data_IF_857655955679
#
_entry.id   IF_857655955679
#
_cell.length_a   1.000
_cell.length_b   1.000
_cell.length_c   1.000
_cell.angle_alpha   90.00
_cell.angle_beta   90.00
_cell.angle_gamma   90.00
#
_symmetry.space_group_name_H-M   'P 1'
#
loop_
_entity.id
_entity.type
_entity.pdbx_description
1 polymer ?
#
# COMPACT_ATOMS: atom_id res chain seq x y z
N UNK A 1 -1.01 20.66 -5.45
CA UNK A 1 -0.80 19.72 -4.40
C UNK A 1 -2.29 19.13 -5.52
N UNK A 2 -1.53 17.68 -5.45
CA UNK A 2 -2.96 16.38 -5.73
C UNK A 2 -4.38 16.86 -5.14
N UNK A 3 -5.38 16.47 -5.76
CA UNK A 3 -6.80 16.45 -5.73
C UNK A 3 -7.78 15.69 -5.94
N UNK A 4 -8.55 14.57 -5.27
CA UNK A 4 -9.20 13.30 -5.67
C UNK A 4 -10.83 14.10 -5.04
N UNK A 5 -11.52 14.64 -5.94
CA UNK A 5 -12.84 15.09 -5.70
C UNK A 5 -12.56 15.99 -4.88
N UNK A 6 -13.24 16.46 -3.75
CA UNK A 6 -13.33 17.82 -2.78
C UNK A 6 -12.00 17.43 -1.93
N UNK A 7 -11.25 16.76 -2.07
CA UNK A 7 -10.07 16.25 -0.98
C UNK A 7 -8.97 16.92 -1.58
N UNK A 8 -7.98 17.90 -1.10
CA UNK A 8 -6.84 18.19 -1.04
C UNK A 8 -5.87 17.85 -0.94
N UNK A 9 -4.85 17.02 -1.01
CA UNK A 9 -3.84 16.05 -0.60
C UNK A 9 -2.87 17.45 -0.29
N UNK A 10 -1.74 16.74 0.84
CA UNK A 10 -1.00 17.28 1.66
C UNK A 10 0.51 17.47 0.60
N UNK A 11 0.44 15.96 -0.03
CA UNK A 11 1.25 16.24 -1.14
C UNK A 11 1.05 15.03 -2.14
N UNK A 12 1.87 14.84 -2.94
CA UNK A 12 1.65 13.59 -4.22
C UNK A 12 2.45 12.11 -4.08
N UNK A 13 2.79 11.69 -2.74
CA UNK A 13 3.18 10.85 -2.02
C UNK A 13 2.18 9.79 -1.25
N UNK A 14 1.66 8.68 -1.94
CA UNK A 14 0.89 7.80 -1.22
C UNK A 14 1.15 6.06 -0.97
N UNK A 15 0.25 5.65 0.34
CA UNK A 15 1.00 4.53 0.78
C UNK A 15 -0.23 3.73 -0.10
N UNK A 16 0.61 2.72 -0.68
CA UNK A 16 -0.43 1.17 -1.46
C UNK A 16 -1.38 0.59 -0.72
N UNK A 17 -2.02 0.14 -0.70
CA UNK A 17 -3.02 -0.77 -0.14
C UNK A 17 -2.28 -2.02 -0.54
N UNK A 18 -1.60 -2.74 0.95
CA UNK A 18 -0.72 -4.41 0.80
C UNK A 18 -1.71 -4.93 1.92
N UNK A 19 -1.91 -6.35 1.71
CA UNK A 19 -3.01 -6.99 2.20
C UNK A 19 -2.10 -7.52 3.65
N UNK A 20 -2.52 -7.24 4.83
CA UNK A 20 -2.04 -7.57 5.62
C UNK A 20 -0.45 -6.65 6.57
N UNK A 21 -0.79 -5.49 5.56
CA UNK A 21 0.85 -4.71 5.86
C UNK A 21 -0.30 -3.39 6.15
N UNK A 22 -1.03 -2.66 5.24
CA UNK A 22 -1.78 -0.97 5.37
C UNK A 22 -2.64 -1.36 6.62
N UNK A 23 -2.33 -1.79 7.50
CA UNK A 23 -3.21 -1.49 8.85
C UNK A 23 -3.36 -0.04 8.50
N UNK A 24 -4.65 -0.15 9.62
CA UNK A 24 -4.68 1.25 10.61
C UNK A 24 -3.05 1.90 10.89
N UNK A 25 -2.61 1.28 12.45
CA UNK A 25 -1.71 1.35 12.70
C UNK A 25 -0.31 1.73 11.66
N UNK A 26 0.20 1.35 10.48
CA UNK A 26 0.69 1.39 9.43
C UNK A 26 0.94 2.70 8.56
N UNK A 27 -0.99 2.86 8.54
CA UNK A 27 -1.37 3.96 7.48
C UNK A 27 -1.31 5.23 8.52
N UNK A 28 -1.42 5.13 9.83
CA UNK A 28 -1.51 6.26 10.78
C UNK A 28 0.04 6.78 10.63
N UNK A 29 0.99 6.08 11.01
CA UNK A 29 2.73 5.76 10.78
C UNK A 29 3.23 6.54 9.61
N UNK A 30 2.96 5.99 8.53
CA UNK A 30 2.88 6.61 7.19
C UNK A 30 2.36 8.20 6.84
N UNK A 31 1.46 8.28 7.04
CA UNK A 31 0.55 9.57 7.43
C UNK A 31 2.00 10.61 7.99
N UNK A 32 1.93 10.22 9.25
CA UNK A 32 2.67 10.94 10.14
C UNK A 32 4.19 11.42 10.02
N UNK A 33 4.44 10.22 8.75
CA UNK A 33 5.95 10.45 8.44
C UNK A 33 6.71 10.97 6.85
N UNK A 34 4.96 11.28 6.45
CA UNK A 34 5.07 12.33 5.08
C UNK A 34 4.04 11.58 3.85
N UNK A 35 3.54 10.83 4.32
CA UNK A 35 2.64 10.46 3.28
C UNK A 35 1.49 10.96 2.92
N UNK A 36 1.12 11.46 2.13
CA UNK A 36 -0.15 12.59 1.58
C UNK A 36 -1.24 11.86 1.68
N UNK A 37 -1.26 10.69 1.41
CA UNK A 37 -2.59 9.59 1.24
C UNK A 37 -2.34 8.01 1.39
N UNK A 38 -3.28 7.70 2.19
CA UNK A 38 -3.18 6.48 2.21
C UNK A 38 -4.38 5.53 1.80
N UNK A 39 -4.16 3.91 1.60
CA UNK A 39 -5.87 3.78 1.26
C UNK A 39 -5.83 2.34 2.09
N UNK A 40 -6.68 2.03 2.69
CA UNK A 40 -6.90 0.74 3.17
C UNK A 40 -6.59 -0.48 2.99
N UNK A 41 -6.53 -1.47 3.68
CA UNK A 41 -6.75 -3.28 3.11
C UNK A 41 -8.10 -3.40 2.37
N UNK A 42 -7.44 -4.11 1.29
CA UNK A 42 -8.93 -4.58 0.62
C UNK A 42 -10.03 -5.16 1.57
N UNK A 43 -11.62 -4.62 1.30
CA UNK A 43 -12.46 -5.04 1.69
C UNK A 43 -13.20 -6.20 0.52
N UNK A 44 -13.79 -7.38 1.06
CA UNK A 44 -14.58 -7.95 -0.01
C UNK A 44 -16.08 -7.70 -0.11
N UNK A 45 -16.53 -7.30 -1.36
CA UNK A 45 -17.98 -7.04 -1.82
C UNK A 45 -18.72 -7.98 -1.20
N UNK A 46 -18.32 -8.82 -0.43
CA UNK A 46 -19.92 -9.77 -0.20
C UNK A 46 -19.71 -9.51 1.61
N UNK A 47 -21.27 -8.93 1.24
CA UNK A 47 -22.08 -8.62 2.11
C UNK A 47 -21.61 -9.84 4.13
N UNK A 48 -22.15 -10.73 3.30
CA UNK A 48 -21.75 -11.75 4.66
C UNK A 48 -20.17 -11.72 5.21
N UNK A 49 -19.39 -11.55 4.70
CA UNK A 49 -17.91 -11.23 5.16
C UNK A 49 -18.02 -10.11 6.25
N UNK A 50 -18.73 -9.30 6.09
CA UNK A 50 -18.59 -7.61 6.65
C UNK A 50 -18.47 -7.76 8.22
N UNK A 51 -19.03 -8.67 8.94
CA UNK A 51 -19.23 -8.90 10.75
C UNK A 51 -17.95 -10.11 10.85
N UNK A 52 -17.39 -10.36 10.23
CA UNK A 52 -15.93 -11.21 10.34
C UNK A 52 -15.25 -9.88 11.31
N UNK A 53 -14.28 -10.45 12.39
CA UNK A 53 -13.73 -9.55 13.15
C UNK A 53 -11.75 -9.31 12.41
N UNK A 54 -11.84 -9.76 10.98
CA UNK A 54 -11.18 -9.46 9.92
C UNK A 54 -11.30 -8.21 9.17
N UNK A 55 -12.66 -8.29 8.47
CA UNK A 55 -13.23 -6.91 7.65
C UNK A 55 -13.46 -6.06 8.73
N UNK A 56 -14.14 -5.74 9.54
CA UNK A 56 -14.10 -5.20 10.90
C UNK A 56 -12.91 -4.24 11.16
N UNK A 57 -11.72 -5.06 11.14
CA UNK A 57 -10.64 -4.45 11.71
C UNK A 57 -10.23 -3.49 10.03
N UNK A 58 -10.44 -4.27 9.18
CA UNK A 58 -9.77 -3.77 7.80
C UNK A 58 -10.93 -2.30 7.78
N UNK A 59 -11.79 -2.04 8.04
CA UNK A 59 -12.94 -0.95 8.24
C UNK A 59 -12.87 -0.46 9.14
N UNK A 60 -12.19 -0.34 10.07
CA UNK A 60 -11.94 0.22 11.19
C UNK A 60 -10.95 1.62 10.82
N UNK A 61 -11.44 3.05 10.98
CA UNK A 61 -11.17 4.45 10.73
C UNK A 61 -11.03 5.05 11.65
N UNK A 62 -11.34 4.20 13.11
CA UNK A 62 -11.64 5.80 14.31
C UNK A 62 -10.00 5.96 14.28
N UNK A 63 -9.81 7.40 14.07
CA UNK A 63 -8.68 8.21 14.31
C UNK A 63 -7.79 8.42 13.46
N UNK A 64 -8.31 7.86 11.89
CA UNK A 64 -7.46 8.04 11.20
C UNK A 64 -7.48 9.13 10.61
N UNK A 65 -6.46 9.93 10.06
CA UNK A 65 -6.23 11.05 9.15
C UNK A 65 -6.57 11.19 7.86
N UNK A 66 -7.65 12.12 7.67
CA UNK A 66 -8.30 12.62 6.27
C UNK A 66 -7.36 12.65 5.13
N UNK A 67 -7.97 12.65 3.85
CA UNK A 67 -9.08 11.50 3.66
C UNK A 67 -9.08 10.09 4.00
N UNK A 68 -10.48 9.72 4.55
CA UNK A 68 -10.37 7.96 4.74
C UNK A 68 -10.99 7.55 3.47
N UNK A 69 -9.63 6.63 2.93
CA UNK A 69 -9.51 5.98 1.41
C UNK A 69 -10.08 4.13 1.81
N UNK A 70 -11.11 3.71 1.65
CA UNK A 70 -11.48 2.22 1.77
C UNK A 70 -11.61 1.78 0.40
N UNK A 71 -10.65 0.71 0.29
CA UNK A 71 -10.64 -0.22 -1.17
C UNK A 71 -11.46 -1.29 -1.07
N UNK A 72 -11.91 -1.47 -1.83
CA UNK A 72 -13.63 -2.62 -1.98
C UNK A 72 -12.56 -3.95 -3.46
N UNK A 73 -13.17 -4.70 -2.78
CA UNK A 73 -13.19 -6.01 -4.06
C UNK A 73 -14.10 -6.71 -4.48
N UNK A 74 -14.37 -7.00 -5.52
CA UNK A 74 -15.47 -8.24 -5.84
C UNK A 74 -15.67 -7.99 -7.24
N UNK A 75 -16.50 -9.34 -8.06
CA UNK A 75 -16.67 -9.12 -9.60
C UNK A 75 -17.87 -9.10 -9.92
N UNK A 76 -18.92 -9.30 -8.60
CA UNK A 76 -20.20 -8.46 -9.03
C UNK A 76 -20.56 -6.87 -8.87
N UNK A 77 -21.30 -6.54 -9.90
CA UNK A 77 -21.87 -5.04 -9.79
C UNK A 77 -22.24 -4.58 -8.58
N UNK A 78 -23.48 -5.27 -8.63
CA UNK A 78 -24.38 -4.88 -7.29
C UNK A 78 -23.86 -4.89 -6.24
N UNK A 79 -23.02 -5.97 -5.82
CA UNK A 79 -22.44 -6.20 -4.33
C UNK A 79 -21.27 -5.03 -4.30
N UNK A 80 -20.20 -4.24 -5.65
CA UNK A 80 -19.70 -4.32 -5.62
C UNK A 80 -20.07 -2.50 -5.03
N UNK A 81 -21.25 -2.08 -5.66
CA UNK A 81 -21.94 -1.00 -5.70
C UNK A 81 -22.67 -0.88 -4.16
N UNK A 82 -23.04 -1.97 -3.62
CA UNK A 82 -23.54 -2.33 -1.96
C UNK A 82 -22.60 -1.80 -0.92
N UNK A 83 -21.24 -2.83 -1.51
CA UNK A 83 -20.16 -2.08 -0.53
C UNK A 83 -19.29 -1.10 -0.71
N UNK A 84 -19.33 -0.02 -1.85
CA UNK A 84 -19.38 0.74 -1.84
C UNK A 84 -20.26 2.29 -0.60
N UNK A 85 -21.45 1.94 -1.37
CA UNK A 85 -22.32 2.39 -0.31
C UNK A 85 -22.16 2.13 1.42
N UNK A 86 -22.31 1.20 1.92
CA UNK A 86 -21.75 0.70 3.28
C UNK A 86 -20.55 0.81 4.06
N UNK A 87 -19.36 0.96 2.97
CA UNK A 87 -18.17 1.65 3.78
C UNK A 87 -18.43 3.61 3.61
N UNK A 88 -19.22 3.90 2.81
CA UNK A 88 -19.70 5.27 2.60
C UNK A 88 -20.50 5.80 3.92
N UNK A 89 -21.22 4.65 4.31
CA UNK A 89 -22.32 5.03 5.34
C UNK A 89 -21.59 5.26 6.49
N UNK A 90 -20.80 4.00 6.68
CA UNK A 90 -19.41 3.70 7.93
C UNK A 90 -18.24 4.55 7.81
N UNK A 91 -18.44 5.87 6.87
CA UNK A 91 -17.16 7.30 7.39
C UNK A 91 -16.35 7.29 6.09
N UNK A 92 -16.62 6.19 5.08
CA UNK A 92 -15.14 6.42 3.65
C UNK A 92 -15.39 7.61 3.15
N UNK A 93 -14.62 8.57 2.88
CA UNK A 93 -14.60 9.77 1.96
C UNK A 93 -14.11 9.49 0.69
N UNK A 94 -13.64 8.06 0.44
CA UNK A 94 -12.90 7.97 -0.66
C UNK A 94 -13.21 6.55 -1.34
N UNK A 95 -13.70 6.29 -2.18
CA UNK A 95 -13.98 4.78 -2.80
C UNK A 95 -13.00 4.43 -3.85
N UNK A 96 -11.75 3.13 -3.45
CA UNK A 96 -10.87 3.07 -4.12
C UNK A 96 -11.61 0.98 -4.51
N UNK A 97 -11.20 0.93 -5.78
CA UNK A 97 -11.78 -0.17 -6.47
C UNK A 97 -10.38 -0.58 -6.83
N UNK A 98 -10.54 -2.27 -6.18
CA UNK A 98 -9.47 -3.20 -6.18
C UNK A 98 -9.44 -3.70 -7.87
N UNK A 99 -8.82 -3.50 -8.63
CA UNK A 99 -8.54 -4.42 -10.32
C UNK A 99 -7.24 -4.40 -10.56
N UNK A 100 -5.79 -5.01 -9.18
CA UNK A 100 -4.77 -5.06 -9.52
C UNK A 100 -4.38 -6.20 -8.73
N UNK A 101 -5.17 -6.90 -7.65
CA UNK A 101 -4.08 -7.99 -6.82
C UNK A 101 -4.61 -9.36 -7.69
N UNK A 102 -3.11 -9.76 -7.50
CA UNK A 102 -2.69 -10.72 -8.51
C UNK A 102 -2.43 -12.31 -7.84
N UNK A 103 -3.09 -12.42 -6.34
CA UNK A 103 -3.51 -13.37 -5.43
C UNK A 103 -4.07 -14.37 -6.40
N UNK A 104 -3.55 -15.64 -6.23
CA UNK A 104 -4.77 -16.81 -6.29
C UNK A 104 -6.34 -16.49 -5.71
N UNK A 105 -6.38 -16.65 -4.80
CA UNK A 105 -7.44 -16.47 -4.08
C UNK A 105 -8.58 -15.57 -4.59
N UNK A 106 -7.60 -14.19 -5.10
CA UNK A 106 -8.94 -13.29 -5.43
C UNK A 106 -9.21 -13.60 -7.01
N UNK A 107 -8.06 -13.96 -7.88
CA UNK A 107 -8.32 -14.53 -9.41
C UNK A 107 -9.15 -15.39 -9.52
N UNK A 108 -9.18 -16.46 -8.38
CA UNK A 108 -10.12 -17.86 -8.74
C UNK A 108 -12.07 -16.97 -8.17
N UNK A 109 -12.07 -16.15 -7.91
CA UNK A 109 -13.54 -15.27 -7.75
C UNK A 109 -13.56 -14.64 -9.10
N UNK A 110 -12.41 -14.25 -9.92
CA UNK A 110 -12.84 -13.49 -11.05
C UNK A 110 -12.55 -12.10 -10.51
N UNK A 111 -11.76 -11.50 -9.14
CA UNK A 111 -11.63 -10.37 -8.76
C UNK A 111 -10.41 -10.09 -8.87
N UNK A 112 -10.08 -8.82 -8.84
CA UNK A 112 -8.30 -8.06 -8.98
C UNK A 112 -8.27 -7.80 -9.80
N UNK A 113 -6.94 -8.48 -10.31
CA UNK A 113 -6.39 -8.39 -11.73
C UNK A 113 -6.98 -9.61 -13.09
N UNK A 114 -7.99 -10.61 -12.29
CA UNK A 114 -8.36 -11.32 -13.63
C UNK A 114 -9.77 -10.54 -13.81
N UNK A 115 -10.02 -9.35 -13.52
CA UNK A 115 -10.73 -8.46 -14.13
C UNK A 115 -10.47 -7.90 -15.28
N UNK A 116 -9.09 -7.36 -15.50
CA UNK A 116 -8.72 -7.12 -16.73
C UNK A 116 -9.20 -7.56 -18.34
N UNK A 117 -9.24 -9.16 -17.94
CA UNK A 117 -9.40 -10.21 -18.99
C UNK A 117 -11.24 -9.92 -19.73
N UNK A 118 -12.27 -8.63 -18.62
CA UNK A 118 -13.03 -8.62 -19.33
C UNK A 118 -13.66 -7.24 -19.31
N UNK A 119 -13.10 -6.52 -20.16
CA UNK A 119 -13.52 -5.16 -20.04
C UNK A 119 -14.77 -4.64 -20.08
N UNK A 120 -15.80 -5.30 -20.54
CA UNK A 120 -16.94 -4.87 -20.39
C UNK A 120 -17.95 -4.89 -18.81
N UNK A 121 -17.07 -6.11 -18.45
CA UNK A 121 -17.56 -6.34 -16.94
C UNK A 121 -16.57 -5.27 -15.99
N UNK A 122 -15.51 -4.51 -16.30
CA UNK A 122 -14.86 -3.85 -15.43
C UNK A 122 -15.76 -2.55 -15.86
N UNK A 123 -16.44 -2.22 -16.86
CA UNK A 123 -17.32 -0.99 -17.17
C UNK A 123 -18.16 -0.88 -16.50
N UNK A 124 -18.95 -2.47 -16.49
CA UNK A 124 -19.99 -2.50 -15.70
C UNK A 124 -19.87 -2.43 -13.88
N UNK A 125 -18.88 -3.08 -13.82
CA UNK A 125 -18.46 -2.55 -12.04
C UNK A 125 -18.32 -0.87 -11.56
N UNK A 126 -17.23 -0.28 -12.53
CA UNK A 126 -17.00 1.03 -12.36
C UNK A 126 -18.44 1.86 -12.47
N UNK A 127 -19.13 1.60 -13.47
CA UNK A 127 -20.19 2.96 -13.62
C UNK A 127 -21.19 2.58 -12.04
N UNK A 128 -21.60 1.27 -12.04
CA UNK A 128 -22.11 0.80 -10.65
C UNK A 128 -21.61 1.72 -9.22
N UNK A 129 -20.70 1.06 -9.29
CA UNK A 129 -19.61 1.50 -7.91
C UNK A 129 -19.83 3.60 -8.12
N UNK A 130 -19.68 4.04 -9.32
CA UNK A 130 -19.87 5.52 -9.32
C UNK A 130 -21.07 6.18 -9.01
N UNK A 131 -22.08 5.59 -10.04
CA UNK A 131 -23.88 5.36 -9.62
C UNK A 131 -24.01 5.37 -7.91
N UNK A 132 -23.39 4.41 -7.30
CA UNK A 132 -23.69 3.92 -5.94
C UNK A 132 -22.94 4.84 -5.02
N UNK A 133 -22.59 6.23 -5.01
CA UNK A 133 -21.73 6.52 -4.50
C UNK A 133 -22.44 8.40 -4.64
N UNK A 134 -23.04 8.17 -5.62
CA UNK A 134 -23.83 9.60 -6.18
C UNK A 134 -22.76 9.90 -6.89
N UNK A 135 -23.47 11.60 -7.85
CA UNK A 135 -22.77 12.22 -8.96
C UNK A 135 -22.42 13.55 -8.30
N UNK A 136 -21.83 14.62 -8.78
CA UNK A 136 -22.06 15.91 -8.73
C UNK A 136 -21.17 16.44 -7.31
N UNK A 137 -20.69 17.57 -6.87
CA UNK A 137 -20.27 18.17 -6.38
C UNK A 137 -19.55 17.71 -4.58
N UNK A 138 -20.99 17.03 -4.18
CA UNK A 138 -20.95 16.44 -2.58
C UNK A 138 -21.30 14.55 -3.13
N UNK A 139 -20.80 14.22 -4.12
CA UNK A 139 -20.19 12.77 -4.09
C UNK A 139 -19.20 12.53 -4.15
N UNK A 140 -19.14 11.21 -3.19
CA UNK A 140 -17.69 10.66 -2.59
C UNK A 140 -17.10 10.07 -4.20
N UNK A 141 -15.61 10.76 -3.59
CA UNK A 141 -15.10 10.08 -5.00
C UNK A 141 -14.45 9.02 -5.10
N UNK A 142 -14.15 8.19 -6.24
CA UNK A 142 -14.57 6.91 -7.07
C UNK A 142 -12.73 6.63 -7.43
N UNK A 143 -11.99 6.02 -7.14
CA UNK A 143 -10.46 5.87 -7.32
C UNK A 143 -10.76 3.92 -7.72
N UNK A 144 -9.37 4.23 -8.87
CA UNK A 144 -9.89 2.82 -9.78
C UNK A 144 -7.92 2.04 -9.25
N UNK A 145 -7.60 1.39 -9.26
CA UNK A 145 -6.10 0.66 -9.00
C UNK A 145 -5.94 -0.61 -9.69
N UNK A 146 -5.14 -0.44 -11.13
CA UNK A 146 -4.91 -1.85 -12.26
C UNK A 146 -3.31 -1.92 -12.23
N UNK A 147 -3.35 -2.92 -12.91
CA UNK A 147 -1.98 -3.28 -13.53
C UNK A 147 -2.06 -3.17 -14.91
N UNK A 148 -0.64 -3.25 -15.79
CA UNK A 148 -0.74 -2.74 -16.83
C UNK A 148 -1.70 -3.76 -17.72
N UNK A 149 -2.22 -5.28 -17.34
CA UNK A 149 -2.67 -5.97 -17.56
C UNK A 149 -2.56 -7.73 -17.42
N UNK A 150 -2.81 -8.25 -18.15
CA UNK A 150 -3.43 -9.64 -17.14
C UNK A 150 -1.97 -10.34 -17.72
N UNK A 151 -1.05 -10.34 -18.74
CA UNK A 151 0.31 -11.10 -19.20
C UNK A 151 0.94 -9.56 -19.88
N UNK A 152 2.16 -10.00 -20.61
CA UNK A 152 2.81 -9.02 -21.45
C UNK A 152 2.24 -8.59 -22.78
N UNK A 153 1.17 -9.81 -23.22
CA UNK A 153 0.94 -9.86 -25.12
C UNK A 153 -0.03 -9.47 -24.50
N UNK A 154 -0.58 -9.47 -23.48
CA UNK A 154 -2.28 -8.55 -23.46
C UNK A 154 -1.97 -7.53 -22.12
N UNK A 155 -1.70 -6.19 -22.88
CA UNK A 155 -1.74 -5.06 -21.91
C UNK A 155 -2.84 -4.48 -22.14
N UNK A 156 -3.62 -3.76 -21.35
CA UNK A 156 -4.60 -3.11 -21.70
C UNK A 156 -5.31 -2.06 -20.43
N UNK A 157 -4.23 -1.53 -19.94
CA UNK A 157 -4.48 -0.85 -19.18
C UNK A 157 -5.05 0.76 -19.79
N UNK A 158 -4.70 1.06 -20.83
CA UNK A 158 -4.87 2.77 -21.89
C UNK A 158 -6.41 2.13 -22.06
N UNK A 159 -7.34 1.04 -22.39
CA UNK A 159 -8.40 1.25 -22.21
C UNK A 159 -9.41 1.08 -21.36
N UNK A 160 -8.91 0.19 -20.25
CA UNK A 160 -9.42 0.34 -19.09
C UNK A 160 -9.50 1.59 -18.42
N UNK A 161 -8.29 2.55 -18.79
CA UNK A 161 -8.01 3.84 -17.82
C UNK A 161 -9.13 4.63 -18.45
N UNK A 162 -9.25 4.67 -20.29
CA UNK A 162 -10.68 5.31 -20.79
C UNK A 162 -11.92 5.27 -20.58
N UNK A 163 -12.34 3.72 -20.20
CA UNK A 163 -13.61 2.87 -19.55
C UNK A 163 -13.49 3.53 -18.12
N UNK A 164 -12.49 4.14 -17.17
CA UNK A 164 -12.99 4.50 -15.56
C UNK A 164 -12.81 5.98 -15.97
N UNK A 165 -12.28 6.89 -16.91
CA UNK A 165 -12.69 8.13 -17.18
C UNK A 165 -13.97 8.47 -17.36
N UNK A 166 -14.68 7.68 -18.40
CA UNK A 166 -15.64 7.89 -18.88
C UNK A 166 -17.17 7.43 -17.44
N UNK A 167 -16.60 6.45 -17.17
CA UNK A 167 -16.97 5.90 -16.08
C UNK A 167 -17.79 7.01 -14.61
N UNK A 168 -16.85 8.14 -14.89
CA UNK A 168 -16.38 9.28 -13.90
C UNK A 168 -15.19 8.78 -12.57
N UNK A 169 -14.78 8.05 -13.02
CA UNK A 169 -13.69 8.11 -11.48
C UNK A 169 -12.35 9.30 -11.84
N UNK A 170 -12.22 9.60 -10.30
CA UNK A 170 -11.62 10.59 -10.18
C UNK A 170 -9.97 10.39 -9.98
N UNK A 171 -9.84 9.03 -9.80
CA UNK A 171 -7.69 9.02 -9.62
C UNK A 171 -7.47 7.66 -10.59
N UNK A 172 -6.58 7.00 -11.43
CA UNK A 172 -6.40 6.16 -11.41
C UNK A 172 -4.58 5.44 -11.36
N UNK A 173 -4.66 4.84 -10.59
CA UNK A 173 -3.70 4.32 -10.10
C UNK A 173 -3.25 2.68 -10.70
N UNK A 174 -1.88 2.83 -11.36
CA UNK A 174 -1.43 1.69 -12.34
C UNK A 174 -0.11 1.27 -11.92
N UNK A 175 0.24 0.13 -11.37
CA UNK A 175 1.39 -0.90 -11.07
C UNK A 175 2.16 -1.42 -12.24
N UNK A 176 3.40 -0.85 -12.71
CA UNK A 176 3.84 -1.32 -14.02
C UNK A 176 4.46 -2.61 -14.14
N UNK A 177 3.54 -3.30 -13.31
CA UNK A 177 3.73 -4.76 -14.13
C UNK A 177 2.29 -5.75 -14.56
N UNK A 178 2.54 -6.69 -15.24
CA UNK A 178 1.00 -7.47 -15.38
C UNK A 178 1.01 -8.34 -14.28
N UNK A 179 -0.37 -8.92 -14.32
CA UNK A 179 -0.90 -10.12 -13.16
C UNK A 179 0.15 -11.13 -13.11
N UNK A 180 0.94 -11.69 -14.43
CA UNK A 180 1.42 -12.55 -14.84
C UNK A 180 3.20 -12.87 -14.12
N UNK A 181 3.12 -11.19 -13.97
CA UNK A 181 5.22 -10.73 -13.29
C UNK A 181 4.69 -11.12 -11.71
N UNK A 182 3.59 -10.94 -11.44
CA UNK A 182 3.44 -10.98 -9.90
C UNK A 182 4.20 -9.61 -9.55
N UNK A 183 5.24 -10.59 -9.17
CA UNK A 183 6.23 -8.94 -8.21
C UNK A 183 7.76 -9.37 -9.23
N UNK A 184 7.71 -10.25 -10.26
CA UNK A 184 9.16 -10.64 -10.50
C UNK A 184 9.63 -9.72 -11.74
N UNK A 185 10.50 -9.92 -11.75
CA UNK A 185 11.48 -8.51 -12.49
C UNK A 185 11.02 -7.05 -11.91
N UNK A 186 11.43 -5.98 -12.85
CA UNK A 186 11.03 -4.44 -12.59
C UNK A 186 9.87 -3.97 -12.95
N UNK A 187 9.25 -2.93 -12.30
CA UNK A 187 8.13 -2.25 -13.00
C UNK A 187 8.68 -1.55 -14.17
N UNK A 188 7.46 -1.37 -15.45
CA UNK A 188 7.90 -0.78 -16.39
C UNK A 188 7.11 0.36 -16.77
N UNK A 189 7.47 1.13 -16.76
CA UNK A 189 6.85 2.56 -17.00
C UNK A 189 6.49 3.65 -18.21
N UNK A 190 6.54 2.62 -19.35
CA UNK A 190 6.06 3.22 -20.47
C UNK A 190 4.92 2.62 -20.47
N UNK A 191 3.66 1.79 -20.41
CA UNK A 191 2.46 2.12 -20.48
C UNK A 191 1.52 2.97 -19.02
N UNK A 192 2.43 3.10 -18.36
CA UNK A 192 2.36 4.52 -17.27
C UNK A 192 1.93 5.87 -17.75
N UNK A 193 3.04 5.60 -19.13
CA UNK A 193 3.14 7.25 -19.49
C UNK A 193 2.06 7.05 -20.38
N UNK A 194 1.84 6.20 -21.23
CA UNK A 194 0.90 5.81 -22.11
C UNK A 194 -0.33 6.63 -21.98
N UNK A 195 -0.89 5.41 -20.45
CA UNK A 195 -2.23 5.81 -19.66
C UNK A 195 -2.12 7.51 -19.78
N UNK A 196 -0.98 8.01 -18.95
CA UNK A 196 -0.81 9.74 -18.90
C UNK A 196 -1.59 10.14 -19.64
N UNK A 197 -0.83 9.86 -20.90
CA UNK A 197 -1.20 10.90 -22.24
C UNK A 197 -2.47 10.75 -23.02
N UNK A 198 -3.05 8.93 -22.06
CA UNK A 198 -4.43 8.90 -22.75
C UNK A 198 -5.94 9.47 -21.76
N UNK A 199 -5.85 10.01 -20.63
CA UNK A 199 -6.70 10.15 -19.76
C UNK A 199 -6.46 12.36 -19.33
N UNK A 200 -7.74 12.61 -18.98
CA UNK A 200 -7.09 13.87 -18.20
C UNK A 200 -7.20 13.58 -16.61
N UNK A 201 -7.75 12.59 -16.06
CA UNK A 201 -7.78 12.32 -14.45
C UNK A 201 -6.03 12.41 -14.13
N UNK A 202 -6.47 12.12 -12.70
CA UNK A 202 -5.01 12.23 -12.26
C UNK A 202 -4.50 10.88 -12.03
N UNK A 203 -3.02 10.29 -12.92
CA UNK A 203 -2.45 9.05 -12.65
C UNK A 203 -1.12 8.76 -11.54
N UNK A 204 -1.91 8.15 -11.17
CA UNK A 204 -0.35 7.54 -9.98
C UNK A 204 -0.06 6.86 -10.18
N UNK A 205 1.73 6.31 -10.05
CA UNK A 205 2.55 5.68 -10.64
C UNK A 205 3.00 4.82 -9.23
N UNK A 206 2.70 3.45 -10.53
CA UNK A 206 3.39 2.57 -8.81
C UNK A 206 4.09 1.53 -9.04
N UNK A 207 4.83 0.98 -8.34
CA UNK A 207 6.51 -0.08 -8.73
C UNK A 207 7.86 0.03 -8.34
N UNK A 208 8.36 -0.21 -7.81
CA UNK A 208 9.68 -0.49 -7.51
C UNK A 208 10.61 1.40 -7.35
N UNK A 209 9.29 1.88 -6.41
CA UNK A 209 9.56 3.27 -5.84
C UNK A 209 10.57 3.13 -4.80
N UNK A 210 11.82 3.04 -4.55
CA UNK A 210 12.67 3.16 -3.29
C UNK A 210 13.59 3.48 -3.00
N UNK A 211 13.98 4.69 -4.03
CA UNK A 211 14.27 6.21 -3.32
C UNK A 211 13.97 6.82 -3.37
N UNK A 212 14.55 8.88 -3.28
CA UNK A 212 14.03 9.71 -3.58
C UNK A 212 14.12 9.89 -4.76
N UNK A 213 15.80 9.47 -5.74
CA UNK A 213 15.90 9.40 -6.68
C UNK A 213 15.38 8.96 -7.63
N UNK A 214 14.80 7.50 -7.81
CA UNK A 214 13.91 6.67 -7.92
C UNK A 214 12.74 7.15 -7.96
N UNK A 215 12.17 7.93 -7.35
CA UNK A 215 10.79 8.56 -7.05
C UNK A 215 10.89 9.80 -8.38
N UNK A 216 11.94 10.77 -8.28
CA UNK A 216 11.84 11.45 -9.24
C UNK A 216 12.22 11.23 -10.69
N UNK A 217 12.88 9.49 -10.89
CA UNK A 217 12.98 9.39 -11.99
C UNK A 217 11.56 8.64 -12.69
N UNK A 218 10.69 8.39 -11.75
CA UNK A 218 9.63 7.82 -12.05
C UNK A 218 8.11 8.38 -12.37
N UNK A 219 8.37 9.87 -12.19
CA UNK A 219 7.65 11.24 -12.13
C UNK A 219 8.09 11.58 -13.61
N UNK A 220 9.26 11.89 -13.58
CA UNK A 220 10.08 11.93 -15.10
C UNK A 220 9.75 11.41 -16.52
N UNK A 221 9.77 10.25 -15.45
CA UNK A 221 9.79 8.79 -16.97
C UNK A 221 8.14 8.88 -17.09
N UNK A 222 7.03 9.29 -16.44
CA UNK A 222 5.79 8.87 -16.23
C UNK A 222 4.99 10.10 -16.96
N UNK A 223 5.09 11.40 -16.32
CA UNK A 223 4.80 12.38 -16.34
C UNK A 223 3.08 12.45 -15.06
N UNK A 224 2.95 11.16 -14.34
CA UNK A 224 2.21 11.15 -13.70
C UNK A 224 2.27 11.80 -12.41
N UNK A 225 0.85 12.10 -11.72
CA UNK A 225 0.84 13.12 -11.04
C UNK A 225 1.30 12.92 -9.42
N UNK A 226 1.08 11.86 -9.20
CA UNK A 226 1.13 11.03 -7.81
C UNK A 226 2.43 9.79 -8.12
N UNK A 227 2.69 9.61 -6.78
CA UNK A 227 3.47 8.09 -7.30
C UNK A 227 3.05 7.60 -5.84
N UNK A 228 2.31 6.10 -5.89
CA UNK A 228 2.31 5.06 -4.88
C UNK A 228 3.35 4.41 -4.56
N UNK A 229 4.15 4.46 -3.07
CA UNK A 229 4.75 3.11 -2.53
C UNK A 229 4.35 1.95 -1.85
N UNK A 230 4.59 0.87 -2.23
CA UNK A 230 4.42 0.06 -1.23
C UNK A 230 5.47 -0.65 -0.49
N UNK A 231 6.09 -1.92 -0.79
CA UNK A 231 6.93 -2.89 -0.09
C UNK A 231 7.75 -2.18 -0.06
N UNK A 232 8.76 -0.63 -0.56
CA UNK A 232 9.96 0.03 -0.15
C UNK A 232 9.45 0.49 1.26
N UNK A 233 8.28 0.71 1.79
CA UNK A 233 7.91 1.52 3.28
C UNK A 233 7.98 0.72 4.23
N UNK A 234 8.12 -0.93 3.95
CA UNK A 234 8.29 -1.70 4.54
C UNK A 234 9.27 -1.64 5.46
N UNK A 235 9.32 -1.42 6.90
CA UNK A 235 10.59 -1.11 7.97
C UNK A 235 11.46 0.33 7.75
N UNK A 236 10.85 1.17 6.65
CA UNK A 236 11.14 2.43 6.30
C UNK A 236 10.23 3.15 5.47
N UNK A 237 9.30 3.32 6.53
CA UNK A 237 7.90 4.60 6.48
C UNK A 237 8.53 5.89 6.72
N UNK A 238 9.72 6.23 7.05
CA UNK A 238 10.27 7.44 6.86
C UNK A 238 10.72 8.00 5.47
N UNK A 239 10.76 7.01 4.55
CA UNK A 239 10.95 7.14 2.85
C UNK A 239 10.22 7.75 2.40
N UNK A 240 8.85 8.10 2.79
CA UNK A 240 7.91 9.56 2.75
C UNK A 240 8.33 10.70 2.81
N UNK A 241 9.13 10.86 3.70
CA UNK A 241 9.72 12.17 4.14
C UNK A 241 10.63 12.53 3.56
N UNK A 242 12.07 11.49 3.03
CA UNK A 242 12.76 11.39 2.14
C UNK A 242 12.49 11.79 0.87
N UNK A 243 11.62 10.82 -0.02
CA UNK A 243 11.03 11.42 -0.97
C UNK A 243 10.32 12.90 -1.17
N UNK A 244 9.90 13.17 -0.14
CA UNK A 244 8.65 14.92 -0.39
C UNK A 244 9.76 15.63 0.10
N UNK A 245 10.86 15.73 0.85
CA UNK A 245 12.13 17.00 1.01
C UNK A 245 12.84 16.71 0.12
N UNK A 246 13.27 15.94 -1.14
CA UNK A 246 14.12 15.58 -2.33
C UNK A 246 13.06 16.65 -3.74
N UNK A 247 11.97 16.04 -3.93
CA UNK A 247 11.50 16.34 -4.96
C UNK A 247 11.34 18.11 -4.71
N UNK A 248 10.83 18.31 -3.03
CA UNK A 248 10.31 19.76 -2.87
C UNK A 248 11.94 21.00 -2.75
N UNK A 249 13.22 20.00 -2.75
CA UNK A 249 14.35 20.83 -2.59
C UNK A 249 15.71 20.16 -3.75
N UNK A 250 15.60 19.11 -4.26
CA UNK A 250 16.59 18.61 -4.74
C UNK A 250 18.06 18.14 -3.84
N UNK A 251 17.63 18.05 -2.45
CA UNK A 251 19.04 17.31 -1.67
C UNK A 251 18.07 16.53 -0.97
N UNK A 252 19.03 15.44 -0.46
CA UNK A 252 18.90 14.17 0.47
C UNK A 252 18.73 14.79 1.59
N UNK A 253 17.77 14.23 2.38
CA UNK A 253 18.07 14.64 3.85
C UNK A 253 18.90 12.97 4.23
N UNK A 254 19.91 13.58 5.78
CA UNK A 254 20.49 12.88 6.34
C UNK A 254 20.26 11.40 6.16
N UNK A 255 20.73 10.10 6.72
CA UNK A 255 20.27 9.25 7.09
C UNK A 255 19.61 9.66 8.17
N UNK A 256 18.49 8.80 9.03
CA UNK A 256 17.80 8.78 9.92
C UNK A 256 18.63 7.77 11.21
N UNK A 257 19.00 8.47 12.30
CA UNK A 257 19.46 7.84 13.89
C UNK A 257 19.03 6.85 14.05
N UNK A 258 19.58 5.91 14.70
CA UNK A 258 18.87 4.89 14.90
C UNK A 258 18.39 5.17 16.23
N UNK A 259 18.49 5.87 16.97
CA UNK A 259 17.33 6.13 17.98
C UNK A 259 16.04 6.49 17.37
N UNK A 260 15.58 7.36 16.42
CA UNK A 260 14.71 8.15 15.66
C UNK A 260 14.04 6.80 15.41
N UNK A 261 15.01 5.86 14.17
CA UNK A 261 13.93 4.51 14.06
C UNK A 261 13.35 3.31 15.13
N UNK A 262 14.64 3.44 16.40
CA UNK A 262 13.82 2.50 17.58
C UNK A 262 12.83 3.39 17.95
N UNK A 263 12.46 4.60 18.18
CA UNK A 263 11.30 5.01 18.72
C UNK A 263 10.48 5.09 17.75
N UNK A 264 10.38 5.06 16.46
CA UNK A 264 9.77 4.93 15.25
C UNK A 264 8.99 3.86 15.28
N UNK A 265 9.80 2.81 15.40
CA UNK A 265 9.56 1.20 15.42
C UNK A 265 8.50 0.51 16.75
N UNK A 266 8.97 1.49 17.70
CA UNK A 266 8.31 1.34 19.08
C UNK A 266 7.34 1.84 19.17
N UNK A 267 6.83 3.05 18.85
CA UNK A 267 5.33 3.74 18.28
C UNK A 267 4.61 2.67 17.43
N UNK A 268 5.21 2.36 16.87
CA UNK A 268 4.71 1.22 15.57
C UNK A 268 4.13 -0.21 16.29
N UNK A 269 4.87 -0.49 17.13
CA UNK A 269 4.81 -1.66 17.74
C UNK A 269 3.05 -1.51 19.01
N UNK A 270 3.15 -0.52 19.72
CA UNK A 270 2.72 -0.27 20.68
C UNK A 270 1.13 -0.19 19.95
N UNK A 271 0.92 0.92 19.10
CA UNK A 271 -0.05 0.64 18.29
C UNK A 271 -0.35 -0.23 17.61
N UNK A 272 0.40 -1.34 17.04
CA UNK A 272 -0.20 -2.25 16.91
C UNK A 272 -0.33 -3.20 17.33
N UNK A 273 -0.11 -3.34 18.97
CA UNK A 273 -0.36 -4.39 19.91
C UNK A 273 -1.75 -3.71 20.30
N UNK A 274 -1.90 -2.39 20.70
CA UNK A 274 -3.49 -1.98 20.84
C UNK A 274 -4.43 -2.67 20.13
N UNK A 275 -4.06 -2.36 18.63
CA UNK A 275 -4.90 -2.79 17.58
C UNK A 275 -5.68 -4.07 17.57
N UNK A 276 -4.30 -5.18 17.76
CA UNK A 276 -4.62 -6.28 17.49
C UNK A 276 -4.72 -7.01 18.80
N UNK A 277 -4.77 -6.44 19.90
CA UNK A 277 -4.34 -7.71 20.77
C UNK A 277 -3.28 -8.51 21.19
N UNK A 278 -3.02 -8.36 22.17
CA UNK A 278 -1.74 -9.07 22.51
C UNK A 278 -1.22 -10.42 21.58
N UNK A 279 -2.60 -11.62 21.95
CA UNK A 279 -1.85 -12.99 21.05
C UNK A 279 -2.02 -12.71 19.59
N UNK A 280 -2.64 -11.47 18.71
CA UNK A 280 -2.83 -11.80 17.38
C UNK A 280 -1.56 -10.74 16.95
N UNK A 281 -1.24 -9.39 18.03
CA UNK A 281 -0.31 -8.17 17.70
C UNK A 281 0.80 -8.89 17.71
N UNK A 282 1.49 -10.02 18.76
CA UNK A 282 2.69 -10.31 18.96
C UNK A 282 3.16 -11.07 17.94
N UNK A 283 2.05 -12.13 17.19
CA UNK A 283 2.52 -12.64 15.93
C UNK A 283 2.43 -12.22 14.91
N UNK A 284 1.46 -10.86 14.46
CA UNK A 284 1.21 -10.50 13.33
C UNK A 284 2.44 -9.31 13.05
N UNK A 285 3.43 -9.08 14.45
CA UNK A 285 4.21 -7.67 14.73
C UNK A 285 5.56 -8.56 13.92
N UNK A 286 6.00 -9.50 13.72
CA UNK A 286 7.05 -10.19 13.99
C UNK A 286 7.78 -10.17 12.52
N UNK A 287 6.74 -9.82 11.62
CA UNK A 287 7.01 -9.63 9.66
C UNK A 287 7.61 -8.46 9.95
N UNK A 288 6.81 -7.10 11.14
CA UNK A 288 7.23 -5.43 10.91
C UNK A 288 8.65 -5.98 11.37
N UNK A 289 8.79 -6.39 12.69
CA UNK A 289 10.08 -6.10 12.93
C UNK A 289 11.34 -6.92 12.39
N UNK A 290 11.37 -8.34 11.54
CA UNK A 290 11.98 -8.42 10.70
C UNK A 290 12.07 -7.51 9.02
N UNK A 291 11.54 -6.74 9.12
CA UNK A 291 11.21 -5.87 7.77
C UNK A 291 12.47 -4.33 8.40
N UNK A 292 11.95 -3.97 9.85
CA UNK A 292 12.87 -3.33 10.28
C UNK A 292 14.20 -3.42 10.58
N UNK A 293 14.71 -4.73 10.88
CA UNK A 293 16.21 -5.30 11.09
C UNK A 293 16.57 -5.73 10.03
N UNK A 294 16.50 -5.40 8.83
CA UNK A 294 16.28 -6.29 7.64
C UNK A 294 18.15 -6.05 6.99
N UNK A 295 18.76 -6.72 6.99
CA UNK A 295 20.53 -6.46 6.54
C UNK A 295 20.89 -5.37 7.73
N UNK A 296 20.47 -5.56 8.81
CA UNK A 296 21.56 -5.30 10.22
C UNK A 296 22.43 -6.63 10.98
N UNK A 297 23.14 -6.03 11.61
CA UNK A 297 24.20 -7.11 12.29
C UNK A 297 23.66 -7.79 13.60
N UNK A 298 23.52 -9.17 13.51
CA UNK A 298 22.77 -10.19 14.18
C UNK A 298 21.32 -10.17 13.87
N UNK A 299 20.31 -9.09 12.90
CA UNK A 299 19.14 -9.74 12.74
C UNK A 299 18.81 -10.99 12.39
N UNK A 300 19.68 -12.03 11.97
CA UNK A 300 18.80 -13.46 11.78
C UNK A 300 18.84 -14.17 12.89
N UNK A 301 19.75 -14.05 14.15
CA UNK A 301 19.51 -14.63 15.64
C UNK A 301 18.26 -13.56 16.26
N UNK A 302 18.52 -12.63 15.95
CA UNK A 302 17.48 -11.67 16.76
C UNK A 302 16.27 -11.65 16.00
N UNK A 303 15.65 -12.11 14.61
CA UNK A 303 14.85 -12.87 14.01
C UNK A 303 13.82 -14.18 14.21
N UNK A 304 15.04 -15.08 14.55
CA UNK A 304 14.80 -16.14 14.99
C UNK A 304 14.01 -16.44 16.75
N UNK A 305 14.62 -15.34 17.74
CA UNK A 305 14.35 -15.09 19.09
C UNK A 305 12.93 -14.30 18.86
N UNK A 306 12.70 -13.77 18.08
CA UNK A 306 11.22 -13.40 17.63
C UNK A 306 9.95 -13.80 17.29
N UNK A 307 10.56 -15.56 17.35
CA UNK A 307 9.40 -16.14 16.80
C UNK A 307 9.33 -16.77 17.95
N UNK A 308 9.73 -16.82 19.30
CA UNK A 308 10.30 -17.85 20.50
C UNK A 308 9.22 -16.59 21.48
N UNK A 309 9.12 -15.71 21.01
CA UNK A 309 8.13 -14.48 22.17
C UNK A 309 6.94 -14.46 22.12
N UNK A 310 5.86 -14.54 23.13
CA UNK A 310 4.59 -14.36 22.85
C UNK A 310 3.71 -13.31 24.31
N UNK A 311 4.79 -12.76 24.31
CA UNK A 311 4.16 -11.40 25.19
C UNK A 311 4.77 -10.02 24.24
N UNK A 312 3.36 -9.57 24.55
CA UNK A 312 4.31 -7.45 24.07
C UNK A 312 5.80 -6.86 24.73
N UNK A 313 5.27 -7.78 25.72
CA UNK A 313 6.49 -6.86 27.11
C UNK A 313 7.84 -7.59 26.66
N UNK A 314 7.81 -8.85 26.12
CA UNK A 314 8.99 -9.25 25.86
C UNK A 314 9.51 -8.64 24.38
N UNK A 315 8.93 -8.82 23.69
CA UNK A 315 9.13 -8.52 22.11
C UNK A 315 9.55 -7.03 22.02
N UNK A 316 8.83 -6.13 22.91
CA UNK A 316 9.47 -4.90 23.09
C UNK A 316 10.83 -4.58 23.61
N UNK A 317 10.76 -5.27 24.70
CA UNK A 317 12.18 -5.22 25.40
C UNK A 317 13.56 -6.10 24.59
N UNK A 318 13.37 -6.87 23.69
CA UNK A 318 14.04 -7.29 23.11
C UNK A 318 14.53 -6.67 22.18
N UNK A 319 13.52 -6.23 21.49
CA UNK A 319 13.96 -4.78 19.98
C UNK A 319 14.85 -3.38 20.71
N UNK A 320 13.89 -3.29 21.95
CA UNK A 320 15.37 -2.18 22.27
C UNK A 320 16.44 -2.55 22.57
N UNK A 321 16.72 -3.80 23.29
CA UNK A 321 18.03 -4.52 23.54
C UNK A 321 18.61 -4.52 22.42
N UNK A 322 18.12 -5.24 21.25
CA UNK A 322 18.98 -4.86 19.90
C UNK A 322 18.98 -3.67 19.39
N UNK A 323 18.31 -2.52 19.11
CA UNK A 323 18.51 -1.32 18.67
C UNK A 323 19.56 -0.43 19.76
N UNK A 324 19.49 -1.26 21.23
CA UNK A 324 20.90 -0.82 22.11
C UNK A 324 22.38 -1.11 21.07
N UNK A 325 22.22 -2.67 21.11
CA UNK A 325 23.13 -2.41 20.19
C UNK A 325 23.65 -2.12 19.23
N UNK A 326 23.01 -2.31 18.06
CA UNK A 326 23.02 -1.79 17.03
C UNK A 326 23.52 0.11 17.17
N UNK A 327 22.96 1.07 18.45
CA UNK A 327 23.38 2.50 18.94
C UNK A 327 25.50 2.13 19.46
N UNK A 328 25.68 0.79 20.05
CA UNK A 328 27.12 1.28 20.44
C UNK A 328 27.79 0.48 19.24
N UNK A 329 27.24 0.15 18.01
CA UNK A 329 28.45 0.01 16.97
C UNK A 329 28.45 1.90 15.92
N UNK A 330 27.32 1.89 15.86
CA UNK A 330 27.10 3.78 14.81
C UNK A 330 26.06 4.06 15.51
N UNK A 331 26.00 5.68 15.11
CA UNK A 331 24.78 6.28 15.20
C UNK A 331 23.89 6.35 14.21
N UNK A 332 23.90 5.78 13.36
CA UNK A 332 23.10 5.34 11.72
C UNK A 332 23.36 4.04 11.65
N UNK A 333 22.41 3.14 11.15
CA UNK A 333 22.10 1.80 10.85
C UNK A 333 23.38 1.20 9.73
N UNK A 334 24.11 0.58 10.01
CA UNK A 334 24.81 0.08 9.00
C UNK A 334 24.54 -1.60 8.36
N UNK A 335 24.05 -1.59 7.44
CA UNK A 335 23.74 -2.90 6.99
C UNK A 335 25.11 -3.62 6.14
N UNK A 336 24.63 -4.78 6.61
CA UNK A 336 25.85 -5.85 5.70
C UNK A 336 25.55 -6.21 4.97
N UNK A 337 26.17 -6.54 4.16
CA UNK A 337 25.84 -7.66 2.86
C UNK A 337 25.63 -8.51 3.18
N UNK A 338 24.85 -9.06 2.65
CA UNK A 338 24.50 -10.88 2.64
C UNK A 338 25.29 -11.90 2.21
N UNK A 339 26.42 -11.26 1.66
CA UNK A 339 26.79 -12.25 0.48
C UNK A 339 27.86 -13.51 1.79
N UNK A 340 28.04 -12.94 3.33
CA UNK A 340 28.55 -13.76 4.11
C UNK A 340 27.96 -14.53 4.88
N UNK A 341 26.31 -14.47 5.14
CA UNK A 341 26.04 -15.52 5.40
C UNK A 341 24.64 -15.99 4.20
N UNK A 342 25.49 -17.33 3.54
CA UNK A 342 24.58 -18.08 2.88
C UNK A 342 23.28 -17.97 2.68
N UNK A 343 22.87 -18.27 1.24
CA UNK A 343 21.32 -18.67 0.92
C UNK A 343 20.27 -17.84 1.19
N UNK A 344 20.26 -16.55 1.26
CA UNK A 344 18.80 -16.71 1.31
C UNK A 344 17.37 -16.82 0.72
N UNK A 345 16.69 -17.80 1.22
CA UNK A 345 15.31 -18.17 0.11
C UNK A 345 14.90 -17.16 0.10
N UNK A 346 14.51 -17.30 -1.72
CA UNK A 346 13.50 -15.90 -2.01
C UNK A 346 12.54 -16.10 -0.94
N UNK A 347 12.07 -14.96 -0.47
CA UNK A 347 10.93 -14.64 0.65
C UNK A 347 9.13 -14.84 0.11
N UNK A 348 9.12 -16.44 0.32
CA UNK A 348 8.02 -16.78 0.34
C UNK A 348 6.96 -16.57 0.66
N UNK A 349 7.10 -15.84 2.10
CA UNK A 349 5.78 -14.83 2.92
C UNK A 349 5.58 -13.78 2.10
N UNK A 350 5.61 -13.50 0.93
CA UNK A 350 5.06 -12.49 -0.48
C UNK A 350 3.78 -13.30 -0.04
N UNK A 351 3.26 -15.01 -0.50
CA UNK A 351 2.10 -15.63 -0.47
C UNK A 351 0.97 -15.13 0.52
N UNK A 352 1.16 -14.74 1.93
CA UNK A 352 0.32 -14.23 2.74
C UNK A 352 -0.09 -12.83 2.51
N UNK A 353 0.34 -11.94 1.69
CA UNK A 353 0.32 -10.84 1.75
C UNK A 353 -0.73 -10.75 0.32
N UNK A 354 -1.01 -11.40 -0.05
CA UNK A 354 -2.10 -11.37 -1.20
C UNK A 354 -3.51 -12.10 -0.70
#
# INVERSE_FOLDING_TARGET
>A
MPVIGSHVLRNNLFVAPMAGVTDRPFRQLCKKLGAGYAVSEMVASNAQLWKSAKTMRRANHAGEVEPIAVQIAGADPAMMAEAARYNVDNGAQIIDINMGCPAKKVCNVAAGSALLQNEPLVQQIVEAVVAAVGTGPDAVPVTLKIRTGWDREHKNAITIARLAEAAGISMLTVHGRTRADLYRGEAEYETIAAVKAAVRIPVVANGDITSPAKAKAVLEATGADALMIGRAAQGRPWLFREIDHFLQTGELLPPPRIDEIQQVMNEHLEDHYAFYGEFTGVRTARKHIGWYTRGLSGANAFRHRMNTLDSTREQLAAVNAFFDAQKALSDHLVYVDDDENGQGEPDDHNQLAA
#
